data_IF_996728629002
#
_entry.id   IF_996728629002
#
_cell.length_a   1.000
_cell.length_b   1.000
_cell.length_c   1.000
_cell.angle_alpha   90.00
_cell.angle_beta   90.00
_cell.angle_gamma   90.00
#
_symmetry.space_group_name_H-M   'P 1'
#
loop_
_entity.id
_entity.type
_entity.pdbx_description
1 polymer ?
#
# COMPACT_ATOMS: atom_id res chain seq x y z
N UNK A 1 28.08 -18.11 -1.35
CA UNK A 1 27.28 -17.11 -1.51
C UNK A 1 26.61 -16.38 -0.81
N UNK A 2 27.02 -16.73 0.64
CA UNK A 2 26.47 -16.33 1.72
C UNK A 2 26.97 -15.17 3.05
N UNK A 3 28.27 -15.30 2.43
CA UNK A 3 28.77 -14.07 3.13
C UNK A 3 28.47 -12.90 2.84
N UNK A 4 28.04 -12.60 2.49
CA UNK A 4 27.26 -10.50 2.10
C UNK A 4 26.41 -10.41 3.12
N UNK A 5 25.85 -11.23 3.68
CA UNK A 5 24.77 -10.96 4.58
C UNK A 5 25.44 -10.24 6.34
N UNK A 6 26.35 -10.70 6.65
CA UNK A 6 27.12 -10.27 7.82
C UNK A 6 28.56 -9.35 7.75
N UNK A 7 28.33 -8.82 6.61
CA UNK A 7 29.62 -7.39 7.08
C UNK A 7 28.95 -6.10 7.27
N UNK A 8 29.44 -5.62 8.55
CA UNK A 8 28.84 -4.61 9.06
C UNK A 8 29.29 -3.80 8.43
N UNK A 9 27.67 -2.90 7.95
CA UNK A 9 27.71 -2.06 6.30
C UNK A 9 28.55 -0.62 7.62
N UNK A 10 29.68 -0.18 6.75
CA UNK A 10 30.91 1.01 7.55
C UNK A 10 29.73 2.09 8.51
N UNK A 11 30.27 2.58 9.21
CA UNK A 11 29.17 3.39 10.75
C UNK A 11 28.16 4.20 10.00
N UNK A 12 28.69 4.78 8.34
CA UNK A 12 27.52 6.32 7.99
C UNK A 12 26.37 5.27 7.65
N UNK A 13 26.59 4.15 7.37
CA UNK A 13 25.42 2.97 6.36
C UNK A 13 24.56 2.93 7.30
N UNK A 14 25.37 2.43 8.72
CA UNK A 14 24.48 2.26 9.72
C UNK A 14 23.36 3.23 10.00
N UNK A 15 23.93 4.07 10.63
CA UNK A 15 22.94 5.27 10.78
C UNK A 15 21.79 5.27 9.42
N UNK A 16 22.48 5.71 8.13
CA UNK A 16 21.06 5.64 7.21
C UNK A 16 20.53 4.79 7.28
N UNK A 17 20.77 3.33 7.81
CA UNK A 17 19.66 1.98 7.75
C UNK A 17 18.54 2.30 8.83
N UNK A 18 19.51 2.55 9.83
CA UNK A 18 18.43 3.42 11.23
C UNK A 18 17.41 4.26 11.03
N UNK A 19 17.41 5.80 10.20
CA UNK A 19 17.00 6.13 9.51
C UNK A 19 16.19 5.70 8.75
N UNK A 20 16.24 5.03 7.49
CA UNK A 20 15.78 4.17 6.37
C UNK A 20 14.26 3.42 7.61
N UNK A 21 14.72 2.81 8.09
CA UNK A 21 14.10 1.83 9.04
C UNK A 21 12.77 2.30 9.29
N UNK A 22 13.47 3.73 10.30
CA UNK A 22 12.22 4.42 11.06
C UNK A 22 11.28 5.36 9.66
N UNK A 23 11.39 5.73 9.05
CA UNK A 23 11.05 6.01 7.45
C UNK A 23 9.98 4.95 7.05
N UNK A 24 10.85 3.93 6.82
CA UNK A 24 9.81 2.88 6.08
C UNK A 24 8.40 2.59 7.28
N UNK A 25 8.51 2.25 8.73
CA UNK A 25 8.05 1.95 9.36
C UNK A 25 7.11 3.29 9.78
N UNK A 26 7.19 4.31 9.49
CA UNK A 26 6.46 5.45 9.72
C UNK A 26 5.69 5.99 8.01
N UNK A 27 5.84 5.57 7.06
CA UNK A 27 5.40 5.27 5.66
C UNK A 27 4.26 4.19 5.62
N UNK A 28 4.82 2.96 6.20
CA UNK A 28 4.07 1.66 6.30
C UNK A 28 2.25 2.54 7.48
N UNK A 29 2.95 2.64 8.37
CA UNK A 29 1.72 3.41 9.46
C UNK A 29 1.22 4.20 8.47
N UNK A 30 1.32 5.35 7.80
CA UNK A 30 0.56 6.18 7.26
C UNK A 30 -0.30 5.46 5.72
N UNK A 31 0.83 5.21 5.07
CA UNK A 31 0.14 4.12 4.36
C UNK A 31 -1.29 2.92 4.66
N UNK A 32 -1.04 2.50 5.94
CA UNK A 32 -2.01 1.34 6.53
C UNK A 32 -3.57 2.56 7.12
N UNK A 33 -3.43 3.67 7.47
CA UNK A 33 -4.08 4.66 7.37
C UNK A 33 -4.94 4.80 6.69
N UNK A 34 -4.08 5.93 5.82
CA UNK A 34 -4.80 5.97 4.36
C UNK A 34 -6.00 5.22 3.72
N UNK A 35 -5.27 3.70 3.72
CA UNK A 35 -6.12 2.54 3.04
C UNK A 35 -7.57 2.83 4.00
N UNK A 36 -7.28 2.79 5.17
CA UNK A 36 -8.06 2.16 6.40
C UNK A 36 -9.17 3.55 5.76
N UNK A 37 -8.73 5.09 5.49
CA UNK A 37 -9.81 5.81 4.95
C UNK A 37 -10.13 6.17 4.27
N UNK A 38 -9.65 5.87 2.93
CA UNK A 38 -10.56 5.48 1.25
C UNK A 38 -11.06 4.27 1.20
N UNK A 39 -11.14 3.12 2.46
CA UNK A 39 -12.35 2.11 2.25
C UNK A 39 -13.78 2.81 2.85
N UNK A 40 -14.62 2.07 1.99
CA UNK A 40 -15.79 2.50 2.36
C UNK A 40 -16.33 1.94 3.47
N UNK A 41 -16.89 1.72 4.55
CA UNK A 41 -17.19 1.31 5.64
C UNK A 41 -17.86 0.32 5.64
N UNK A 42 -17.02 -1.19 5.40
CA UNK A 42 -17.90 -2.18 5.70
C UNK A 42 -17.29 -3.10 4.96
N UNK A 43 -16.42 -2.64 3.84
CA UNK A 43 -15.54 -3.41 2.84
C UNK A 43 -14.22 -3.98 3.73
N UNK A 44 -13.67 -4.89 3.65
CA UNK A 44 -12.62 -5.67 3.94
C UNK A 44 -11.51 -5.32 3.16
N UNK A 45 -10.59 -4.99 2.91
CA UNK A 45 -9.66 -5.13 1.74
C UNK A 45 -8.75 -6.25 1.90
N UNK A 46 -8.68 -7.08 1.16
CA UNK A 46 -8.32 -8.57 1.19
C UNK A 46 -6.37 -8.33 1.45
N UNK A 47 -6.23 -9.02 2.16
CA UNK A 47 -4.03 -8.61 2.31
C UNK A 47 -3.75 -8.54 1.20
N UNK A 48 -4.32 -9.60 -0.12
CA UNK A 48 -3.37 -9.81 -1.21
C UNK A 48 -3.98 -8.53 -2.09
N UNK A 49 -5.13 -7.95 -1.82
CA UNK A 49 -5.53 -6.58 -2.85
C UNK A 49 -4.52 -5.12 -1.83
N UNK A 50 -4.03 -5.28 -0.54
CA UNK A 50 -3.77 -4.32 -0.04
C UNK A 50 -2.24 -4.23 -0.53
N UNK A 51 -1.47 -5.29 -0.39
CA UNK A 51 0.19 -6.09 -1.09
C UNK A 51 -0.45 -5.07 -2.28
N UNK A 52 -1.30 -5.38 -3.48
CA UNK A 52 -1.80 -4.86 -4.99
C UNK A 52 -0.98 -3.51 -4.84
N UNK A 53 -1.96 -2.94 -3.66
CA UNK A 53 -2.70 -1.27 -3.81
C UNK A 53 -1.01 -0.88 -3.20
N UNK A 54 -0.20 -1.52 -2.56
CA UNK A 54 0.48 -1.06 -1.63
C UNK A 54 2.66 -0.67 -3.22
N UNK A 55 2.79 -1.50 -4.09
CA UNK A 55 3.22 -2.00 -5.02
C UNK A 55 2.87 -0.91 -6.14
N UNK A 56 1.40 -0.79 -6.40
CA UNK A 56 0.77 0.21 -7.81
C UNK A 56 0.16 1.11 -7.36
N UNK A 57 -0.10 1.25 -5.85
CA UNK A 57 -0.52 2.67 -5.37
C UNK A 57 -1.98 2.94 -6.22
N UNK A 58 -2.10 4.43 -6.34
CA UNK A 58 -3.37 4.90 -6.57
C UNK A 58 -4.15 4.81 -7.52
N UNK A 59 -3.45 4.37 -8.95
CA UNK A 59 -4.30 3.62 -9.76
C UNK A 59 -5.15 2.65 -10.28
N UNK A 60 -4.53 1.30 -8.68
CA UNK A 60 -5.74 0.33 -8.66
C UNK A 60 -6.64 0.96 -7.99
N UNK A 61 -7.03 1.96 -7.31
CA UNK A 61 -7.71 2.38 -6.62
C UNK A 61 -9.05 3.33 -7.22
N UNK A 62 -8.07 4.05 -8.53
CA UNK A 62 -9.17 4.96 -9.80
C UNK A 62 -9.05 3.67 -10.58
N UNK A 63 -9.21 3.04 -11.00
CA UNK A 63 -9.40 1.87 -11.75
C UNK A 63 -11.09 1.11 -11.28
N UNK A 64 -10.65 0.49 -9.57
CA UNK A 64 -11.72 0.26 -8.58
C UNK A 64 -13.17 0.75 -8.49
N UNK A 65 -13.13 2.43 -8.53
CA UNK A 65 -14.21 3.41 -8.47
C UNK A 65 -14.26 3.70 -9.90
N UNK A 66 -13.58 3.20 -10.81
CA UNK A 66 -14.08 3.25 -12.19
C UNK A 66 -15.27 1.85 -12.26
N UNK A 67 -14.98 0.71 -12.17
CA UNK A 67 -15.35 -0.35 -12.58
C UNK A 67 -17.06 -0.16 -10.84
N UNK A 68 -16.88 0.38 -10.27
CA UNK A 68 -17.86 0.38 -9.53
C UNK A 68 -19.15 1.97 -9.80
N UNK A 69 -18.47 2.72 -10.45
CA UNK A 69 -19.58 3.64 -11.32
C UNK A 69 -19.86 3.07 -12.24
N UNK A 70 -19.56 2.36 -12.99
CA UNK A 70 -19.82 1.77 -14.24
C UNK A 70 -20.95 0.47 -14.20
N UNK A 71 -20.58 0.15 -12.95
CA UNK A 71 -21.81 -1.32 -12.40
C UNK A 71 -23.23 -0.05 -11.69
N UNK A 72 -22.94 0.78 -11.29
CA UNK A 72 -23.70 1.49 -10.95
C UNK A 72 -24.86 2.11 -11.85
N UNK A 73 -23.96 2.97 -12.85
CA UNK A 73 -24.82 3.26 -13.71
C UNK A 73 -25.46 2.18 -15.01
N UNK A 74 -24.83 0.93 -14.62
CA UNK A 74 -25.89 -0.21 -15.73
C UNK A 74 -26.70 -0.83 -14.34
N UNK A 75 -26.57 -0.63 -12.87
CA UNK A 75 -28.06 -0.71 -12.23
C UNK A 75 -29.07 0.27 -12.26
N UNK A 76 -28.46 1.45 -12.46
CA UNK A 76 -29.49 2.51 -12.86
C UNK A 76 -30.60 2.47 -14.59
N UNK A 77 -29.67 1.61 -15.06
CA UNK A 77 -30.05 2.08 -16.61
C UNK A 77 -31.32 0.75 -16.45
N UNK A 78 -31.04 -0.42 -15.66
CA UNK A 78 -31.87 -1.18 -15.78
C UNK A 78 -33.02 -1.25 -14.64
N UNK A 79 -33.38 -0.56 -13.89
CA UNK A 79 -34.23 0.43 -13.07
C UNK A 79 -34.92 1.23 -14.01
#
# INVERSE_FOLDING_TARGET
MVFNLVHPFPKPLKYFMDIAMVFMVFMHALQTIFLKATLPKGEKLSKMMQVRIFFFGVFEMLVMQKKIKAALDEAKKKQ
#
